data_IF_823216235018
#
_entry.id   IF_823216235018
#
_cell.length_a   1.000
_cell.length_b   1.000
_cell.length_c   1.000
_cell.angle_alpha   90.00
_cell.angle_beta   90.00
_cell.angle_gamma   90.00
#
_symmetry.space_group_name_H-M   'P 1'
#
loop_
_entity.id
_entity.type
_entity.pdbx_description
1 polymer ?
#
# COMPACT_ATOMS: atom_id res chain seq x y z
N UNK A 1 -8.07 1.22 11.70
CA UNK A 1 -6.93 1.80 10.72
C UNK A 1 -6.56 0.44 10.46
N UNK A 2 -6.81 0.09 9.13
CA UNK A 2 -5.52 -1.28 8.65
C UNK A 2 -4.36 -0.67 8.40
N UNK A 3 -2.95 -1.35 8.21
CA UNK A 3 -1.86 -0.71 7.95
C UNK A 3 -1.59 -1.69 6.67
N UNK A 4 -1.03 -0.55 5.28
CA UNK A 4 -0.50 -1.57 4.52
C UNK A 4 0.41 -0.95 3.56
N UNK A 5 1.77 -1.50 3.99
CA UNK A 5 2.92 -1.54 3.15
C UNK A 5 3.11 -2.14 1.91
N UNK A 6 3.53 -1.26 1.00
CA UNK A 6 3.65 -2.08 -0.65
C UNK A 6 5.11 -2.01 -0.94
N UNK A 7 6.00 -2.11 0.05
CA UNK A 7 7.33 -1.93 0.41
C UNK A 7 8.36 -2.83 -0.08
N UNK A 8 9.11 -3.30 -1.08
CA UNK A 8 9.76 -4.90 -1.30
C UNK A 8 10.17 -5.76 0.12
N UNK A 9 10.85 -4.67 1.03
CA UNK A 9 11.44 -5.34 2.15
C UNK A 9 9.95 -5.58 3.05
N UNK A 10 8.80 -5.14 2.89
CA UNK A 10 7.66 -6.18 3.47
C UNK A 10 7.51 -7.14 3.10
N UNK A 11 7.68 -7.83 1.98
CA UNK A 11 7.15 -8.97 1.31
C UNK A 11 8.78 -9.52 0.50
N UNK A 12 9.62 -10.35 1.34
CA UNK A 12 11.13 -10.46 0.61
C UNK A 12 11.74 -11.66 -0.41
N UNK A 13 10.44 -11.78 -1.54
CA UNK A 13 10.72 -12.54 -2.52
C UNK A 13 9.82 -12.40 -3.37
N UNK A 14 9.48 -11.48 -3.78
CA UNK A 14 8.86 -11.12 -5.25
C UNK A 14 8.94 -9.29 -5.49
N UNK A 15 8.98 -9.52 -7.18
CA UNK A 15 8.93 -8.60 -7.69
C UNK A 15 7.51 -7.35 -7.58
N UNK A 16 7.41 -6.27 -7.79
CA UNK A 16 6.69 -5.32 -7.94
C UNK A 16 5.00 -5.84 -7.66
N UNK A 17 4.76 -6.35 -8.93
CA UNK A 17 3.65 -7.47 -8.90
C UNK A 17 3.26 -8.19 -7.77
N UNK A 18 3.78 -9.22 -7.40
CA UNK A 18 4.13 -10.39 -6.27
C UNK A 18 3.71 -8.77 -4.98
N UNK A 19 4.43 -8.07 -5.13
CA UNK A 19 4.47 -6.71 -3.34
C UNK A 19 2.67 -6.84 -3.28
N UNK A 20 1.80 -6.22 -4.90
CA UNK A 20 1.03 -5.84 -5.16
C UNK A 20 -0.33 -6.63 -4.41
N UNK A 21 0.02 -8.20 -5.21
CA UNK A 21 -1.16 -9.12 -4.92
C UNK A 21 -1.00 -9.61 -3.59
N UNK A 22 0.42 -9.45 -2.74
CA UNK A 22 0.11 -9.76 -1.36
C UNK A 22 -0.35 -8.78 -0.56
N UNK A 23 -0.20 -7.42 -0.83
CA UNK A 23 -0.79 -6.19 -0.37
C UNK A 23 -2.36 -6.30 -0.58
N UNK A 24 -3.07 -6.26 -1.61
CA UNK A 24 -3.98 -6.91 -1.75
C UNK A 24 -4.90 -7.99 -1.05
N UNK A 25 -4.49 -9.09 -0.74
CA UNK A 25 -4.55 -10.09 0.39
C UNK A 25 -4.42 -9.97 1.27
N UNK A 26 -3.58 -9.27 1.54
CA UNK A 26 -3.91 -8.11 3.30
C UNK A 26 -5.04 -7.36 3.67
N UNK A 27 -5.19 -6.48 2.03
CA UNK A 27 -6.25 -5.38 2.43
C UNK A 27 -7.77 -5.71 2.53
N UNK A 28 -7.96 -7.33 1.95
CA UNK A 28 -8.73 -8.18 2.23
C UNK A 28 -8.74 -8.78 3.55
N UNK A 29 -8.13 -9.16 3.84
CA UNK A 29 -7.67 -9.88 5.67
C UNK A 29 -8.05 -8.30 6.61
N UNK A 30 -7.39 -7.57 6.22
CA UNK A 30 -8.00 -6.20 7.24
C UNK A 30 -9.41 -5.97 7.16
N UNK A 31 -10.10 -5.74 5.79
CA UNK A 31 -11.46 -5.71 5.91
C UNK A 31 -12.38 -6.52 6.63
N UNK A 32 -11.79 -8.21 5.92
CA UNK A 32 -12.71 -8.87 6.82
C UNK A 32 -12.45 -8.84 8.49
N UNK A 33 -11.91 -8.43 8.87
CA UNK A 33 -11.43 -8.44 10.59
C UNK A 33 -11.52 -7.29 10.75
N UNK A 34 -12.84 -6.79 10.23
CA UNK A 34 -13.33 -5.60 10.25
C UNK A 34 -12.84 -4.09 10.80
N UNK A 35 -11.40 -3.96 9.76
CA UNK A 35 -10.85 -2.66 9.82
C UNK A 35 -11.96 -1.30 9.34
N UNK A 36 -12.10 -0.47 9.78
CA UNK A 36 -12.97 0.74 9.57
C UNK A 36 -12.65 1.52 8.11
N UNK A 37 -10.94 1.32 8.12
CA UNK A 37 -10.31 2.18 7.32
C UNK A 37 -8.94 1.66 7.05
N UNK A 38 -8.35 1.90 5.46
CA UNK A 38 -7.07 0.80 4.99
C UNK A 38 -6.30 2.40 5.59
N UNK A 39 -4.97 2.25 5.46
CA UNK A 39 -3.91 3.48 5.12
C UNK A 39 -2.67 2.43 4.69
N UNK A 40 -2.65 3.49 3.38
CA UNK A 40 -2.16 2.62 2.37
C UNK A 40 -0.30 3.54 1.94
N UNK A 41 0.97 2.95 2.82
CA UNK A 41 1.80 3.53 2.09
C UNK A 41 2.93 2.86 0.95
N UNK A 42 3.62 3.68 0.21
CA UNK A 42 3.81 3.65 -0.91
C UNK A 42 5.87 3.59 -0.49
N UNK A 43 6.29 4.14 0.38
CA UNK A 43 7.39 4.67 0.89
C UNK A 43 7.62 3.99 2.46
N UNK A 44 8.84 3.48 3.26
CA UNK A 44 9.16 3.22 4.01
C UNK A 44 9.76 4.26 4.96
N UNK A 45 9.61 4.91 5.86
CA UNK A 45 9.54 5.91 7.43
C UNK A 45 11.00 5.60 8.33
N UNK A 46 11.27 3.98 7.94
CA UNK A 46 11.96 3.23 8.66
C UNK A 46 13.34 3.90 8.73
N UNK A 47 14.00 4.03 9.84
CA UNK A 47 15.53 4.96 9.68
C UNK A 47 16.60 3.79 8.76
N UNK A 48 16.92 4.36 8.14
CA UNK A 48 17.84 4.13 7.00
C UNK A 48 17.48 2.95 5.85
N UNK A 49 15.99 3.56 6.02
CA UNK A 49 15.20 3.22 4.20
C UNK A 49 15.59 4.01 3.13
N UNK A 50 15.48 3.47 2.21
CA UNK A 50 15.95 4.24 0.71
C UNK A 50 14.59 4.97 0.27
N UNK A 51 14.96 6.33 0.03
CA UNK A 51 13.47 7.13 -0.10
C UNK A 51 13.22 6.14 -1.77
N UNK A 52 11.80 6.06 -1.94
CA UNK A 52 10.99 5.70 -3.45
C UNK A 52 11.14 7.27 -3.89
N UNK A 53 11.35 6.82 -5.47
CA UNK A 53 11.28 7.88 -6.04
C UNK A 53 9.68 8.10 -6.44
N UNK A 54 9.23 9.01 -7.19
CA UNK A 54 8.17 9.48 -7.36
C UNK A 54 7.06 8.39 -8.32
N UNK A 55 7.62 7.83 -9.16
CA UNK A 55 7.12 7.10 -10.23
C UNK A 55 7.53 5.74 -9.47
N UNK A 56 8.56 5.68 -8.47
CA UNK A 56 7.94 4.16 -7.89
C UNK A 56 7.33 4.05 -6.71
N UNK A 57 6.86 5.17 -5.96
CA UNK A 57 5.88 5.44 -4.83
C UNK A 57 4.14 4.78 -5.60
N UNK A 58 3.76 5.50 -6.64
CA UNK A 58 2.91 5.56 -7.66
C UNK A 58 2.99 4.48 -7.79
N UNK A 59 3.84 3.75 -8.92
CA UNK A 59 3.75 2.29 -9.13
C UNK A 59 3.41 1.35 -8.03
N UNK A 60 3.76 1.46 -6.57
CA UNK A 60 3.25 0.19 -5.61
C UNK A 60 1.92 1.00 -4.70
N UNK A 61 1.63 1.95 -4.99
CA UNK A 61 0.16 2.19 -4.31
C UNK A 61 -0.89 2.60 -5.13
N UNK A 62 -0.99 2.88 -6.32
CA UNK A 62 -2.16 3.39 -7.47
C UNK A 62 -2.81 1.95 -7.70
N UNK A 63 -1.82 0.83 -8.27
CA UNK A 63 -2.23 -0.31 -8.50
C UNK A 63 -3.42 -1.59 -7.36
N UNK A 64 -2.60 -1.37 -6.03
CA UNK A 64 -3.27 -1.68 -4.94
C UNK A 64 -4.48 -0.43 -4.38
N UNK A 65 -4.96 0.21 -4.35
CA UNK A 65 -5.90 1.54 -4.45
C UNK A 65 -6.88 1.25 -4.94
N UNK A 66 -6.70 1.12 -6.12
CA UNK A 66 -7.68 0.59 -7.59
C UNK A 66 -7.91 -0.89 -7.41
N UNK A 67 -7.28 -1.77 -6.62
CA UNK A 67 -7.80 -3.50 -7.23
C UNK A 67 -8.69 -3.42 -5.20
N UNK A 68 -8.49 -2.50 -4.42
CA UNK A 68 -8.99 -2.36 -3.04
C UNK A 68 -10.32 -1.99 -3.53
N UNK A 69 -10.37 -0.78 -4.44
CA UNK A 69 -11.95 0.30 -4.86
C UNK A 69 -12.93 -0.61 -5.30
N UNK A 70 -12.08 -1.72 -5.98
CA UNK A 70 -12.73 -2.51 -6.99
C UNK A 70 -14.03 -3.33 -6.27
N UNK A 71 -13.60 -3.78 -4.95
CA UNK A 71 -14.13 -5.06 -4.08
C UNK A 71 -14.66 -4.10 -2.90
N UNK A 72 -14.02 -3.25 -2.50
CA UNK A 72 -14.60 -2.38 -1.01
C UNK A 72 -14.87 -0.87 -1.53
N UNK A 73 -15.93 -0.45 -0.69
CA UNK A 73 -16.10 1.16 -0.34
C UNK A 73 -15.36 1.78 0.67
N UNK A 74 -14.93 0.98 1.82
CA UNK A 74 -13.96 0.96 2.68
C UNK A 74 -13.00 2.19 3.34
N UNK A 75 -12.78 3.66 3.82
CA UNK A 75 -12.06 4.48 3.09
C UNK A 75 -11.21 4.24 3.43
N UNK A 76 -10.23 4.87 2.51
CA UNK A 76 -8.63 4.78 2.11
C UNK A 76 -7.95 5.98 2.22
N UNK A 77 -6.72 5.90 3.22
CA UNK A 77 -6.36 6.88 3.73
C UNK A 77 -4.36 6.45 2.55
N UNK A 78 -3.86 7.24 1.80
CA UNK A 78 -2.44 7.67 1.51
C UNK A 78 -1.32 7.97 2.71
N UNK A 79 -0.86 7.11 2.75
CA UNK A 79 0.22 7.70 3.81
C UNK A 79 1.73 8.09 2.99
N UNK A 80 1.63 9.50 2.44
CA UNK A 80 2.76 10.28 1.71
C UNK A 80 2.86 11.28 1.78
N UNK A 81 4.16 11.80 2.00
CA UNK A 81 4.82 13.17 2.08
C UNK A 81 5.22 14.08 0.04
N UNK A 82 4.25 13.13 -0.29
CA UNK A 82 4.72 13.63 -1.67
C UNK A 82 3.51 14.26 -1.97
N UNK A 83 3.33 15.59 -1.96
CA UNK A 83 2.01 16.27 -3.25
C UNK A 83 1.27 15.69 -4.28
N UNK A 84 2.32 15.18 -5.09
CA UNK A 84 2.36 14.49 -6.62
C UNK A 84 1.48 13.15 -6.39
N UNK A 85 1.56 12.49 -4.82
CA UNK A 85 1.59 10.81 -4.38
C UNK A 85 -0.43 11.39 -4.32
N UNK A 86 -0.58 12.77 -3.22
CA UNK A 86 -1.86 13.23 -3.04
C UNK A 86 -3.08 13.48 -3.72
#
# INVERSE_FOLDING_TARGET
MGVINTTPDSFSDGGLYDTTEKAFRHAQQLIADGADMLDVGGESTRPGSRNAGLDEELERTVPLIKAVREVSDIPISIDTSKPEVM
#
